data_IF_290386995493
#
_entry.id   IF_290386995493
#
_cell.length_a   1.000
_cell.length_b   1.000
_cell.length_c   1.000
_cell.angle_alpha   90.00
_cell.angle_beta   90.00
_cell.angle_gamma   90.00
#
_symmetry.space_group_name_H-M   'P 1'
#
loop_
_entity.id
_entity.type
_entity.pdbx_description
1 polymer ?
#
# COMPACT_ATOMS: atom_id res chain seq x y z
N UNK A 1 -14.44 -26.96 -14.23
CA UNK A 1 -14.37 -25.45 -13.70
C UNK A 1 -15.12 -24.87 -14.30
N UNK A 2 -16.27 -24.19 -13.84
CA UNK A 2 -17.42 -23.92 -14.25
C UNK A 2 -16.69 -22.34 -14.32
N UNK A 3 -17.75 -21.43 -15.14
CA UNK A 3 -17.49 -20.26 -15.20
C UNK A 3 -17.41 -19.25 -14.19
N UNK A 4 -18.01 -19.25 -13.24
CA UNK A 4 -18.13 -19.04 -11.73
C UNK A 4 -17.12 -18.95 -10.96
N UNK A 5 -16.55 -19.97 -11.22
CA UNK A 5 -14.96 -20.68 -10.59
C UNK A 5 -13.85 -20.10 -11.24
N UNK A 6 -14.07 -19.79 -12.32
CA UNK A 6 -13.23 -18.54 -12.90
C UNK A 6 -13.37 -17.37 -12.66
N UNK A 7 -14.11 -17.04 -12.23
CA UNK A 7 -14.77 -15.58 -12.20
C UNK A 7 -14.01 -15.18 -10.83
N UNK A 8 -14.70 -15.89 -10.03
CA UNK A 8 -14.30 -15.90 -8.28
C UNK A 8 -12.47 -15.84 -8.08
N UNK A 9 -11.73 -16.68 -8.74
CA UNK A 9 -10.22 -16.71 -8.54
C UNK A 9 -9.42 -15.68 -9.76
N UNK A 10 -10.28 -15.04 -10.71
CA UNK A 10 -9.61 -14.19 -11.26
C UNK A 10 -8.80 -13.10 -10.47
N UNK A 11 -9.71 -12.54 -9.56
CA UNK A 11 -9.54 -10.90 -9.09
C UNK A 11 -8.18 -10.82 -7.66
N UNK A 12 -8.23 -12.39 -7.10
CA UNK A 12 -7.23 -12.42 -6.22
C UNK A 12 -6.06 -12.83 -7.17
N UNK A 13 -6.37 -13.75 -8.48
CA UNK A 13 -5.24 -13.91 -9.18
C UNK A 13 -4.41 -12.17 -9.67
N UNK A 14 -5.27 -11.60 -9.93
CA UNK A 14 -5.05 -10.17 -10.56
C UNK A 14 -4.11 -9.08 -9.82
N UNK A 15 -4.29 -9.37 -8.19
CA UNK A 15 -3.79 -9.03 -7.29
C UNK A 15 -2.20 -9.07 -7.30
N UNK A 16 -2.31 -10.85 -7.21
CA UNK A 16 -1.20 -11.41 -7.06
C UNK A 16 0.15 -10.75 -8.21
N UNK A 17 -0.90 -11.03 -9.16
CA UNK A 17 0.01 -10.66 -10.65
C UNK A 17 1.03 -9.15 -10.41
N UNK A 18 0.03 -8.37 -9.61
CA UNK A 18 -0.03 -6.77 -9.10
C UNK A 18 1.13 -6.88 -8.42
N UNK A 19 1.11 -7.80 -7.27
CA UNK A 19 1.95 -7.86 -6.60
C UNK A 19 3.31 -8.30 -6.83
N UNK A 20 3.18 -9.52 -7.40
CA UNK A 20 4.93 -9.80 -7.85
C UNK A 20 5.31 -8.41 -9.10
N UNK A 21 4.34 -7.99 -10.01
CA UNK A 21 5.18 -6.69 -10.85
C UNK A 21 5.62 -5.43 -9.68
N UNK A 22 5.05 -5.34 -9.10
CA UNK A 22 5.52 -4.42 -8.11
C UNK A 22 6.36 -4.70 -7.00
N UNK A 23 7.03 -5.60 -7.22
CA UNK A 23 7.85 -6.14 -6.82
C UNK A 23 9.18 -6.19 -7.04
N UNK A 24 9.32 -7.07 -9.14
CA UNK A 24 9.80 -6.72 -10.09
C UNK A 24 10.52 -5.37 -10.36
N UNK A 25 8.91 -4.14 -10.61
CA UNK A 25 9.77 -3.19 -10.64
C UNK A 25 10.57 -2.20 -10.00
N UNK A 26 10.69 -2.35 -8.45
CA UNK A 26 11.18 -2.41 -7.26
C UNK A 26 12.31 -2.45 -7.16
N UNK A 27 12.57 -3.79 -7.39
CA UNK A 27 13.83 -4.70 -7.95
C UNK A 27 14.35 -3.92 -8.86
N UNK A 28 13.97 -3.88 -10.09
CA UNK A 28 14.90 -3.63 -11.15
C UNK A 28 15.03 -2.18 -10.93
N UNK A 29 14.39 -1.16 -10.42
CA UNK A 29 14.84 0.13 -10.25
C UNK A 29 16.38 0.49 -9.63
N UNK A 30 16.18 -0.47 -8.35
CA UNK A 30 17.06 -0.84 -7.47
C UNK A 30 18.51 -0.92 -7.60
N UNK A 31 18.57 -1.58 -9.20
CA UNK A 31 19.30 -2.09 -10.29
C UNK A 31 20.17 -0.59 -10.88
N UNK A 32 19.61 0.33 -10.94
CA UNK A 32 19.76 1.44 -11.67
C UNK A 32 20.74 2.52 -11.50
N UNK A 33 21.51 2.79 -11.76
CA UNK A 33 22.91 4.42 -11.03
C UNK A 33 21.86 5.03 -10.64
N UNK A 34 21.84 5.35 -8.86
CA UNK A 34 21.53 6.40 -8.52
C UNK A 34 22.32 7.94 -8.71
N UNK A 35 23.01 7.89 -9.58
CA UNK A 35 23.75 8.88 -10.30
C UNK A 35 24.74 9.45 -9.27
N UNK A 36 25.39 11.17 -9.34
CA UNK A 36 26.02 11.45 -9.12
C UNK A 36 25.64 11.50 -7.21
N UNK A 37 26.58 11.87 -6.27
CA UNK A 37 26.98 11.96 -4.88
C UNK A 37 25.72 13.30 -4.45
N UNK A 38 25.61 14.47 -5.65
CA UNK A 38 25.01 15.53 -5.10
C UNK A 38 23.48 14.96 -5.52
N UNK A 39 23.17 14.24 -6.14
CA UNK A 39 21.53 13.12 -6.74
C UNK A 39 21.06 12.51 -5.52
N UNK A 40 21.93 11.60 -5.08
CA UNK A 40 21.97 10.70 -3.78
C UNK A 40 21.37 11.06 -2.46
N UNK A 41 22.23 12.70 -2.53
CA UNK A 41 21.99 13.31 -1.22
C UNK A 41 20.66 14.09 -1.64
N UNK A 42 20.10 14.41 -2.46
CA UNK A 42 18.88 15.00 -2.17
C UNK A 42 17.63 14.12 -2.33
N UNK A 43 18.28 12.81 -2.85
CA UNK A 43 17.14 12.21 -3.11
C UNK A 43 17.07 11.43 -1.72
N UNK A 44 18.19 11.28 -0.96
CA UNK A 44 17.71 10.91 0.60
C UNK A 44 16.96 12.08 1.38
N UNK A 45 17.35 13.46 1.14
CA UNK A 45 16.57 14.47 2.26
C UNK A 45 14.92 14.54 1.75
N UNK A 46 14.60 13.85 0.18
CA UNK A 46 13.17 13.48 -0.33
C UNK A 46 12.52 12.73 0.34
N UNK A 47 13.49 11.38 1.01
CA UNK A 47 12.87 10.05 0.88
C UNK A 47 12.55 10.78 2.61
N UNK A 48 13.26 10.80 3.40
CA UNK A 48 13.35 11.81 4.95
C UNK A 48 11.92 12.04 4.83
N UNK A 49 11.47 13.58 4.35
CA UNK A 49 10.89 14.39 4.02
C UNK A 49 9.26 13.25 3.85
N UNK A 50 9.15 12.58 2.58
CA UNK A 50 8.44 11.74 2.29
C UNK A 50 7.99 11.01 3.45
N UNK A 51 8.61 9.87 4.29
CA UNK A 51 8.45 9.15 4.87
C UNK A 51 7.89 9.86 6.35
N UNK A 52 8.37 11.09 6.84
CA UNK A 52 7.89 11.95 7.89
C UNK A 52 6.48 12.35 7.63
N UNK A 53 6.43 12.19 6.49
CA UNK A 53 5.01 12.95 5.72
C UNK A 53 3.78 11.61 6.14
N UNK A 54 4.29 10.27 5.29
CA UNK A 54 3.29 9.41 5.89
C UNK A 54 3.17 8.92 6.93
N UNK A 55 4.10 9.31 7.88
CA UNK A 55 3.89 8.51 9.46
C UNK A 55 2.94 9.56 9.88
N UNK A 56 2.99 10.32 9.43
CA UNK A 56 1.84 11.90 10.18
C UNK A 56 0.52 11.41 9.29
N UNK A 57 0.46 11.31 8.16
CA UNK A 57 -0.50 11.32 7.56
C UNK A 57 -1.12 10.02 8.05
N UNK A 58 -0.39 8.47 8.60
CA UNK A 58 -1.14 7.57 8.69
C UNK A 58 -1.46 7.15 10.02
N UNK A 59 -0.78 8.13 11.15
CA UNK A 59 -1.39 8.59 12.28
C UNK A 59 -2.64 9.05 12.54
N UNK A 60 -2.77 9.56 11.69
CA UNK A 60 -3.84 10.92 11.85
C UNK A 60 -5.12 10.04 11.02
N UNK A 61 -4.89 9.15 10.17
CA UNK A 61 -5.98 8.09 9.50
C UNK A 61 -5.97 7.23 10.25
N UNK A 62 -5.02 6.36 11.14
CA UNK A 62 -5.20 5.03 12.19
C UNK A 62 -6.54 5.85 12.93
N UNK A 63 -6.09 6.75 13.46
CA UNK A 63 -6.89 7.23 14.63
C UNK A 63 -8.73 7.64 14.03
N UNK A 64 -8.67 8.10 12.66
CA UNK A 64 -10.26 8.26 11.78
C UNK A 64 -11.12 6.58 12.00
N UNK A 65 -9.92 6.33 11.77
CA UNK A 65 -10.13 4.98 10.82
C UNK A 65 -10.73 3.68 12.42
N UNK A 66 -9.97 4.12 13.34
CA UNK A 66 -10.50 3.42 14.54
C UNK A 66 -11.57 3.74 14.79
N UNK A 67 -11.37 4.93 14.84
CA UNK A 67 -13.35 5.74 15.61
C UNK A 67 -14.66 5.30 14.49
N UNK A 68 -13.95 5.13 13.14
CA UNK A 68 -14.98 4.53 12.03
C UNK A 68 -15.84 3.13 12.49
N UNK A 69 -13.98 2.26 12.73
CA UNK A 69 -14.91 0.62 12.98
C UNK A 69 -15.46 0.74 14.45
N UNK A 70 -15.17 1.59 15.34
CA UNK A 70 -16.09 1.16 16.52
C UNK A 70 -17.29 1.72 16.62
N UNK A 71 -17.72 3.01 15.69
CA UNK A 71 -18.99 3.44 15.17
C UNK A 71 -19.93 2.38 14.07
N UNK A 72 -19.29 1.92 13.40
CA UNK A 72 -19.96 0.86 12.39
C UNK A 72 -20.62 -0.17 13.02
N UNK A 73 -18.92 -0.96 13.86
CA UNK A 73 -19.41 -2.15 14.44
C UNK A 73 -20.72 -1.96 15.33
N UNK A 74 -21.11 -1.08 16.52
CA UNK A 74 -21.61 -0.96 17.37
C UNK A 74 -22.82 -0.29 16.39
N UNK A 75 -23.26 0.79 15.11
CA UNK A 75 -24.59 1.39 14.99
C UNK A 75 -24.82 0.18 13.28
N UNK A 76 -23.79 -0.53 12.92
CA UNK A 76 -24.27 -1.63 11.88
C UNK A 76 -23.94 -2.88 12.09
N UNK A 77 -22.82 -3.17 12.16
CA UNK A 77 -22.73 -4.59 12.66
C UNK A 77 -21.03 -4.98 12.49
N UNK A 78 -20.44 -6.18 13.24
CA UNK A 78 -19.20 -6.29 13.01
C UNK A 78 -18.45 -6.90 11.97
N UNK A 79 -19.10 -7.33 10.74
CA UNK A 79 -18.45 -7.77 9.51
C UNK A 79 -18.10 -6.81 8.63
N UNK A 80 -19.09 -5.64 8.86
CA UNK A 80 -19.14 -3.98 7.79
C UNK A 80 -17.64 -3.66 8.01
N UNK A 81 -17.39 -3.72 9.44
CA UNK A 81 -16.26 -2.53 10.10
C UNK A 81 -14.93 -2.95 10.09
N UNK A 82 -14.70 -4.24 9.89
CA UNK A 82 -13.38 -5.27 9.83
C UNK A 82 -13.33 -5.00 7.99
#
# INVERSE_FOLDING_TARGET
MDITNLMLYSAPLAGIIGLIFAVYLVLYIMKLDAGSEKMKQIAAAIQEGAMAYLNRQYKTVAVIAVILTIVIAYAINTPTAL
#
